data_IF_671243344391
#
_entry.id   IF_671243344391
#
_cell.length_a   1.000
_cell.length_b   1.000
_cell.length_c   1.000
_cell.angle_alpha   90.00
_cell.angle_beta   90.00
_cell.angle_gamma   90.00
#
_symmetry.space_group_name_H-M   'P 1'
#
loop_
_entity.id
_entity.type
_entity.pdbx_description
1 polymer ?
#
# COMPACT_ATOMS: atom_id res chain seq x y z
N UNK A 1 -5.97 3.31 2.53
CA UNK A 1 -4.77 2.63 3.60
C UNK A 1 -3.74 3.89 4.49
N UNK A 2 -3.05 4.54 3.92
CA UNK A 2 -2.06 4.42 4.32
C UNK A 2 -2.48 5.62 5.52
N UNK A 3 -3.70 6.57 5.29
CA UNK A 3 -4.61 7.19 6.39
C UNK A 3 -4.64 6.82 7.75
N UNK A 4 -5.62 5.84 6.99
CA UNK A 4 -6.18 4.59 8.02
C UNK A 4 -5.47 4.28 9.47
N UNK A 5 -4.64 3.47 8.49
CA UNK A 5 -3.07 2.81 9.58
C UNK A 5 -2.51 4.35 10.35
N UNK A 6 -2.51 5.46 9.59
CA UNK A 6 -1.52 6.09 9.94
C UNK A 6 -2.41 6.88 11.77
N UNK A 7 -3.93 6.58 11.30
CA UNK A 7 -5.01 7.14 12.54
C UNK A 7 -4.96 5.63 13.59
N UNK A 8 -4.69 4.61 13.32
CA UNK A 8 -4.99 3.56 13.97
C UNK A 8 -3.41 2.91 14.93
N UNK A 9 -2.49 3.58 14.30
CA UNK A 9 -1.42 2.90 14.34
C UNK A 9 -0.83 2.79 15.95
N UNK A 10 -1.69 3.59 16.97
CA UNK A 10 -1.02 3.63 18.29
C UNK A 10 -1.36 3.17 19.05
N UNK A 11 -2.64 2.65 19.16
CA UNK A 11 -3.73 1.80 20.02
C UNK A 11 -4.54 0.69 19.10
N UNK A 12 -4.47 0.21 17.61
CA UNK A 12 -4.79 -0.84 16.75
C UNK A 12 -6.63 -0.01 15.97
N UNK A 13 -6.68 0.68 16.76
CA UNK A 13 -8.34 1.27 16.35
C UNK A 13 -8.09 2.61 16.33
N UNK A 14 -9.14 3.46 15.39
CA UNK A 14 -9.45 4.23 15.33
C UNK A 14 -10.87 4.89 14.77
N UNK A 15 -11.48 5.90 14.96
CA UNK A 15 -12.68 6.75 14.38
C UNK A 15 -12.41 7.66 13.59
N UNK A 16 -13.01 7.40 12.33
CA UNK A 16 -12.66 8.46 11.22
C UNK A 16 -14.15 8.68 10.12
N UNK A 17 -14.23 9.73 10.34
CA UNK A 17 -15.45 10.09 9.50
C UNK A 17 -15.20 10.03 7.91
N UNK A 18 -16.30 9.65 6.48
CA UNK A 18 -15.82 9.70 5.31
C UNK A 18 -15.20 10.87 4.47
N UNK A 19 -15.52 11.92 5.49
CA UNK A 19 -14.91 13.18 5.00
C UNK A 19 -13.53 13.61 5.07
N UNK A 20 -12.84 12.88 6.44
CA UNK A 20 -11.84 12.66 7.07
C UNK A 20 -10.81 11.37 5.69
N UNK A 21 -11.40 10.82 5.38
CA UNK A 21 -10.98 10.24 4.51
C UNK A 21 -10.46 10.94 3.05
N UNK A 22 -12.03 11.30 2.41
CA UNK A 22 -11.47 12.21 1.32
C UNK A 22 -10.74 13.26 1.10
N UNK A 23 -10.13 14.06 2.44
CA UNK A 23 -9.67 15.17 2.96
C UNK A 23 -7.93 14.80 2.92
N UNK A 24 -7.62 13.28 3.21
CA UNK A 24 -6.87 12.78 3.22
C UNK A 24 -5.65 11.67 2.44
N UNK A 25 -7.02 11.54 1.42
CA UNK A 25 -6.78 11.06 0.32
C UNK A 25 -5.78 12.05 -0.44
N UNK A 26 -4.05 10.98 -1.14
CA UNK A 26 -3.36 11.78 -2.38
C UNK A 26 -4.60 12.34 -3.22
N UNK A 27 -4.21 13.53 -3.69
CA UNK A 27 -4.40 14.44 -4.58
C UNK A 27 -4.57 13.98 -6.25
N UNK A 28 -3.60 13.01 -6.10
CA UNK A 28 -3.20 12.31 -7.36
C UNK A 28 -4.18 11.01 -8.08
N UNK A 29 -4.70 10.60 -6.88
CA UNK A 29 -6.04 9.25 -7.24
C UNK A 29 -7.47 10.97 -7.19
N UNK A 30 -7.93 9.89 -8.57
CA UNK A 30 -9.15 10.41 -8.56
C UNK A 30 -10.02 9.47 -7.86
N UNK A 31 -10.56 9.95 -7.19
CA UNK A 31 -11.26 9.09 -6.12
C UNK A 31 -12.54 10.16 -5.57
N UNK A 32 -13.70 9.41 -5.49
CA UNK A 32 -14.69 9.94 -5.12
C UNK A 32 -15.17 9.57 -3.85
N UNK A 33 -16.60 10.41 -3.26
CA UNK A 33 -17.68 9.45 -2.09
C UNK A 33 -17.83 8.62 -2.63
N UNK A 34 -18.13 8.10 -3.54
CA UNK A 34 -18.86 7.03 -3.93
C UNK A 34 -18.05 5.82 -4.05
N UNK A 35 -16.87 6.04 -3.92
CA UNK A 35 -15.71 4.99 -3.81
C UNK A 35 -15.68 4.84 -2.60
N UNK A 36 -15.72 5.52 -1.59
CA UNK A 36 -15.09 4.88 0.14
C UNK A 36 -16.04 3.72 0.11
N UNK A 37 -17.16 3.53 0.42
CA UNK A 37 -17.57 2.06 0.98
C UNK A 37 -17.40 0.98 0.28
N UNK A 38 -17.19 1.19 -0.99
CA UNK A 38 -16.62 0.20 -1.63
C UNK A 38 -15.06 -0.04 -1.51
N UNK A 39 -14.53 1.03 -1.04
CA UNK A 39 -13.17 0.58 -1.32
C UNK A 39 -13.34 -0.05 0.11
N UNK A 40 -13.77 0.51 1.09
CA UNK A 40 -13.68 0.30 2.85
C UNK A 40 -14.14 -1.12 2.86
N UNK A 41 -15.08 -1.88 1.84
CA UNK A 41 -15.39 -3.10 1.81
C UNK A 41 -14.03 -4.04 0.95
N UNK A 42 -13.26 -3.95 0.39
CA UNK A 42 -12.40 -4.48 -0.15
C UNK A 42 -11.01 -4.83 0.39
N UNK A 43 -10.99 -3.10 1.53
CA UNK A 43 -10.18 -3.39 2.53
C UNK A 43 -10.03 -4.53 3.41
N UNK A 44 -11.62 -4.51 4.06
CA UNK A 44 -11.83 -5.25 4.81
C UNK A 44 -12.04 -7.09 4.39
N UNK A 45 -12.27 -7.22 3.05
CA UNK A 45 -12.17 -8.46 2.69
C UNK A 45 -10.77 -9.18 2.58
N UNK A 46 -9.84 -7.89 2.14
CA UNK A 46 -8.64 -8.42 1.93
C UNK A 46 -7.77 -8.82 3.83
N UNK A 47 -8.57 -7.99 4.73
CA UNK A 47 -8.39 -8.33 5.89
C UNK A 47 -7.32 -7.55 6.80
N UNK A 48 -7.28 -6.17 5.92
CA UNK A 48 -6.54 -4.94 6.54
C UNK A 48 -6.91 -4.42 8.04
N UNK A 49 -8.49 -4.27 7.87
CA UNK A 49 -8.89 -3.98 9.35
C UNK A 49 -10.38 -4.98 9.08
N UNK A 50 -11.08 -4.46 10.28
CA UNK A 50 -12.59 -4.42 10.53
C UNK A 50 -13.20 -3.50 10.54
N UNK A 51 -14.37 -3.03 9.95
CA UNK A 51 -15.26 -1.85 10.19
C UNK A 51 -16.46 -1.86 10.84
N UNK A 52 -16.90 -0.53 11.30
CA UNK A 52 -18.73 -0.81 11.47
C UNK A 52 -19.01 0.59 11.02
N UNK A 53 -19.83 0.45 11.03
CA UNK A 53 -21.11 2.06 11.37
C UNK A 53 -21.11 2.36 12.59
N UNK A 54 -20.81 3.78 13.08
CA UNK A 54 -21.34 4.66 14.32
C UNK A 54 -22.08 5.60 14.17
N UNK A 55 -23.16 5.96 14.36
CA UNK A 55 -23.65 7.29 13.98
C UNK A 55 -23.67 8.44 15.87
N UNK A 56 -23.36 9.14 15.22
CA UNK A 56 -23.04 10.15 16.74
C UNK A 56 -23.38 11.35 16.20
N UNK A 57 -24.36 12.15 16.69
CA UNK A 57 -25.17 13.58 16.37
C UNK A 57 -25.23 13.12 15.06
N UNK A 58 -25.91 12.39 14.38
CA UNK A 58 -26.28 12.39 12.73
C UNK A 58 -25.60 12.28 12.05
N UNK A 59 -24.53 12.29 12.50
CA UNK A 59 -23.02 12.10 11.38
C UNK A 59 -22.27 10.50 11.40
N UNK A 60 -21.83 10.42 10.63
CA UNK A 60 -21.54 8.79 10.38
C UNK A 60 -19.93 8.83 10.25
N UNK A 61 -19.68 7.81 11.03
CA UNK A 61 -18.27 7.42 11.77
C UNK A 61 -17.63 5.65 11.59
N UNK A 62 -17.08 5.56 10.95
CA UNK A 62 -16.35 4.42 10.80
C UNK A 62 -15.85 4.12 11.99
N UNK A 63 -16.13 3.19 12.83
CA UNK A 63 -15.43 2.15 13.55
C UNK A 63 -14.07 1.40 13.10
N UNK A 64 -12.96 1.72 13.15
CA UNK A 64 -12.09 0.84 12.49
C UNK A 64 -11.09 -0.16 13.59
N UNK A 65 -11.17 -1.34 12.96
CA UNK A 65 -9.71 -2.17 13.86
C UNK A 65 -8.99 -2.88 13.07
N UNK A 66 -7.15 -2.17 13.50
CA UNK A 66 -6.29 -3.37 12.25
C UNK A 66 -6.36 -4.54 12.65
N UNK A 67 -6.51 -5.56 11.86
CA UNK A 67 -5.92 -6.98 11.82
C UNK A 67 -4.91 -7.14 11.20
N UNK A 68 -4.62 -8.60 11.70
CA UNK A 68 -2.69 -8.47 11.37
C UNK A 68 -1.97 -8.07 9.66
N UNK A 69 -2.81 -8.17 9.04
CA UNK A 69 -1.90 -7.52 7.69
C UNK A 69 -2.28 -6.13 7.79
N UNK A 70 -3.43 -5.37 8.63
CA UNK A 70 -2.80 -4.04 8.74
C UNK A 70 -2.20 -3.70 9.28
N UNK A 71 -1.66 -4.17 10.70
CA UNK A 71 -0.54 -4.18 11.74
C UNK A 71 0.98 -3.85 11.02
N UNK A 72 0.88 -4.65 9.81
CA UNK A 72 2.06 -5.18 8.97
C UNK A 72 1.97 -4.17 7.33
N UNK A 73 1.61 -3.38 7.38
CA UNK A 73 1.36 -2.61 6.61
C UNK A 73 2.40 -1.63 5.83
N UNK A 74 2.82 -0.66 7.15
CA UNK A 74 4.08 0.14 7.28
C UNK A 74 5.21 -0.82 6.56
N UNK A 75 5.38 -2.28 7.30
CA UNK A 75 6.80 -3.07 7.23
C UNK A 75 6.75 -3.39 5.70
N UNK A 76 5.34 -4.20 5.55
CA UNK A 76 5.27 -4.65 4.31
C UNK A 76 5.76 -3.82 2.88
N UNK A 77 4.70 -2.80 3.02
CA UNK A 77 5.21 -1.28 2.19
C UNK A 77 6.75 -1.20 1.67
N UNK A 78 7.38 -0.69 3.21
CA UNK A 78 8.73 -0.53 3.34
C UNK A 78 9.90 -2.15 2.42
N UNK A 79 9.41 -3.64 2.51
CA UNK A 79 10.08 -4.28 2.03
C UNK A 79 10.03 -4.16 0.69
N UNK A 80 8.67 -4.38 0.26
CA UNK A 80 8.32 -4.24 -1.41
C UNK A 80 8.97 -3.52 -1.87
N UNK A 81 8.91 -1.74 -2.14
CA UNK A 81 9.86 -1.07 -2.23
C UNK A 81 11.36 -1.53 -2.30
N UNK A 82 12.00 -2.45 -1.09
CA UNK A 82 13.56 -3.01 -0.93
C UNK A 82 13.67 -4.04 -2.24
N UNK A 83 12.44 -5.03 -2.67
CA UNK A 83 12.29 -6.25 -3.50
C UNK A 83 12.38 -5.28 -4.88
N UNK A 84 11.73 -4.18 -4.82
CA UNK A 84 11.71 -3.66 -6.76
C UNK A 84 13.30 -3.17 -6.82
N UNK A 85 14.12 -2.74 -5.76
CA UNK A 85 15.65 -1.73 -6.24
C UNK A 85 16.19 -3.23 -5.93
N UNK A 86 15.83 -4.26 -5.63
CA UNK A 86 16.94 -5.66 -5.45
C UNK A 86 16.96 -6.00 -6.69
N UNK A 87 15.57 -6.07 -7.33
CA UNK A 87 15.23 -6.78 -8.23
C UNK A 87 15.75 -5.81 -10.12
N UNK A 88 15.90 -4.18 -9.71
CA UNK A 88 16.64 -3.66 -10.78
C UNK A 88 18.14 -3.71 -10.87
N UNK A 89 18.73 -3.83 -9.66
CA UNK A 89 19.84 -3.86 -9.12
C UNK A 89 20.41 -5.21 -10.03
N UNK A 90 20.01 -6.01 -10.01
CA UNK A 90 19.86 -7.83 -10.20
C UNK A 90 19.83 -7.89 -11.72
N UNK A 91 18.44 -7.26 -12.14
CA UNK A 91 18.65 -6.72 -14.03
C UNK A 91 20.34 -6.19 -14.57
N UNK A 92 20.17 -4.96 -14.00
CA UNK A 92 21.66 -4.30 -14.05
C UNK A 92 22.73 -5.19 -14.15
N UNK A 93 22.92 -5.93 -13.41
CA UNK A 93 24.11 -7.01 -13.16
C UNK A 93 24.19 -7.82 -14.10
N UNK A 94 22.84 -8.63 -14.23
CA UNK A 94 22.64 -9.61 -14.89
C UNK A 94 22.88 -9.34 -16.75
N UNK A 95 22.65 -7.63 -17.33
CA UNK A 95 22.47 -7.38 -18.37
C UNK A 95 23.91 -6.89 -18.42
N UNK A 96 25.02 -6.45 -17.51
CA UNK A 96 26.47 -6.31 -17.78
C UNK A 96 27.02 -7.48 -18.31
N UNK A 97 26.52 -8.87 -16.97
CA UNK A 97 27.29 -10.07 -17.56
C UNK A 97 26.84 -10.64 -19.42
N UNK A 98 25.85 -10.39 -19.42
CA UNK A 98 25.48 -10.77 -20.85
C UNK A 98 26.19 -9.82 -22.18
N UNK A 99 26.18 -8.44 -21.60
CA UNK A 99 27.29 -7.53 -22.70
C UNK A 99 29.04 -8.40 -22.71
N UNK A 100 29.22 -8.53 -21.40
CA UNK A 100 30.59 -9.23 -21.10
C UNK A 100 31.05 -10.33 -21.78
N UNK A 101 30.14 -11.49 -21.72
CA UNK A 101 30.02 -12.68 -22.40
C UNK A 101 29.84 -12.41 -24.22
N UNK A 102 29.30 -11.86 -24.50
CA UNK A 102 29.01 -11.15 -25.87
C UNK A 102 30.41 -10.53 -26.39
N UNK A 103 31.21 -9.49 -25.69
CA UNK A 103 32.42 -9.39 -26.26
C UNK A 103 33.28 -10.25 -25.89
N UNK A 104 33.52 -11.21 -25.25
CA UNK A 104 34.48 -12.54 -24.80
C UNK A 104 33.88 -12.94 -26.77
N UNK A 105 32.93 -13.78 -26.87
CA UNK A 105 32.88 -14.58 -27.82
C UNK A 105 32.99 -13.95 -29.23
N UNK A 106 32.65 -12.83 -29.42
CA UNK A 106 33.25 -11.87 -30.75
C UNK A 106 34.56 -11.94 -30.58
N UNK A 107 35.53 -11.46 -29.85
CA UNK A 107 36.93 -11.49 -29.60
C UNK A 107 37.70 -12.50 -29.69
N UNK A 108 36.68 -14.17 -29.39
CA UNK A 108 37.18 -15.49 -29.97
C UNK A 108 36.71 -15.69 -31.15
N UNK A 109 35.66 -15.33 -31.94
CA UNK A 109 35.35 -15.99 -33.28
C UNK A 109 35.96 -14.88 -34.69
N UNK A 110 36.71 -13.78 -34.22
CA UNK A 110 37.67 -12.92 -34.77
C UNK A 110 38.84 -12.93 -35.06
#
# INVERSE_FOLDING_TARGET
MEYIYKCAQEKGECLITPIDILNNISFDLDFREEEIEPTMKALQAEEYFAYDHVYKNDELIYAIVLKEKGVRYERDKKTKRKKIIQSLILAAVTALVGVLVRVIVLSIAN
#
